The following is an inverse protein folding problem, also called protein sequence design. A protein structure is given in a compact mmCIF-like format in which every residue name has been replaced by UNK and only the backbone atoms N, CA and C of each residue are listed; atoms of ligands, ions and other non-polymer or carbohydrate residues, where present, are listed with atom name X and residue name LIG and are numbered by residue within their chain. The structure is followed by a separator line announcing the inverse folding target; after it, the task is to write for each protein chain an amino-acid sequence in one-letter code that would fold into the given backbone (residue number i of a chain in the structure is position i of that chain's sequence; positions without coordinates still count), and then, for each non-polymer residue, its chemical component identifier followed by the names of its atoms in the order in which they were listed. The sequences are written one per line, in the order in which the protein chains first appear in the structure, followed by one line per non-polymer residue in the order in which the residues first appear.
data_IF_481561253646
#
_entry.id   IF_481561253646
#
_cell.length_a   1.000
_cell.length_b   1.000
_cell.length_c   1.000
_cell.angle_alpha   90.00
_cell.angle_beta   90.00
_cell.angle_gamma   90.00
#
_symmetry.space_group_name_H-M   'P 1'
#
loop_
_entity.id
_entity.type
_entity.pdbx_description
1 polymer ?
#
# COMPACT_ATOMS: atom_id res chain seq x y z
N UNK A 1 -17.53 -6.71 3.15
CA UNK A 1 -15.46 -6.85 3.62
C UNK A 1 -15.46 -5.75 4.56
N UNK A 2 -14.45 -5.62 5.38
CA UNK A 2 -14.76 -4.72 6.56
C UNK A 2 -13.26 -4.25 6.09
N UNK A 3 -12.49 -3.07 5.77
CA UNK A 3 -11.73 -2.86 4.91
C UNK A 3 -11.17 -1.47 6.13
N UNK A 4 -10.16 -1.53 6.70
CA UNK A 4 -9.63 -0.35 7.51
C UNK A 4 -8.05 -0.04 7.00
N UNK A 5 -7.73 1.07 7.29
CA UNK A 5 -6.60 1.89 7.22
C UNK A 5 -5.70 1.52 7.96
N UNK A 6 -4.62 1.10 6.82
CA UNK A 6 -3.06 0.28 7.63
C UNK A 6 -3.04 -1.24 7.25
N UNK A 7 -4.75 -1.83 6.51
CA UNK A 7 -4.79 -3.44 6.02
C UNK A 7 -3.96 -3.65 5.05
N UNK A 8 -3.05 -4.93 4.66
CA UNK A 8 -2.56 -5.13 3.52
C UNK A 8 -3.73 -6.50 3.06
N UNK A 9 -3.72 -6.30 1.58
CA UNK A 9 -4.69 -6.81 1.08
C UNK A 9 -4.08 -7.03 -0.39
N UNK A 10 -4.00 -8.43 -1.05
CA UNK A 10 -3.81 -9.32 -2.29
C UNK A 10 -4.57 -8.55 -3.07
N UNK A 11 -4.28 -7.52 -4.23
CA UNK A 11 -4.84 -7.06 -5.44
C UNK A 11 -4.64 -7.30 -6.79
N UNK A 12 -5.20 -7.36 -7.70
CA UNK A 12 -4.85 -7.20 -8.99
C UNK A 12 -4.90 -5.78 -9.48
N UNK A 13 -3.58 -5.02 -9.81
CA UNK A 13 -3.31 -3.96 -10.59
C UNK A 13 -3.37 -3.55 -11.82
N UNK A 14 -3.39 -4.70 -12.30
CA UNK A 14 -3.54 -4.62 -14.18
C UNK A 14 -4.68 -4.06 -14.77
N UNK A 15 -5.09 -3.12 -15.93
CA UNK A 15 -3.68 -3.14 -16.79
C UNK A 15 -2.50 -2.31 -15.89
N UNK A 16 -1.60 -1.94 -16.46
CA UNK A 16 -0.35 -0.55 -15.98
C UNK A 16 0.50 -0.47 -17.21
N UNK A 17 1.33 0.61 -17.08
CA UNK A 17 1.79 1.29 -17.98
C UNK A 17 3.38 1.65 -17.41
N UNK A 18 4.04 1.29 -18.49
CA UNK A 18 5.49 1.30 -17.98
C UNK A 18 5.96 1.01 -16.66
N UNK A 19 7.06 1.80 -15.79
CA UNK A 19 7.20 1.41 -14.86
C UNK A 19 6.35 1.43 -13.44
N UNK A 20 4.61 1.69 -13.89
CA UNK A 20 3.92 1.22 -12.91
C UNK A 20 3.79 -0.29 -12.54
N UNK A 21 3.76 -0.32 -10.92
CA UNK A 21 3.64 -1.57 -10.62
C UNK A 21 2.42 -2.47 -10.85
N UNK A 22 2.03 -3.33 -11.62
CA UNK A 22 1.03 -4.20 -11.82
C UNK A 22 0.75 -5.87 -11.33
N UNK A 23 0.04 -6.34 -12.14
CA UNK A 23 -0.08 -7.78 -11.69
C UNK A 23 -0.77 -8.04 -10.48
N UNK A 24 -1.20 -9.32 -9.93
CA UNK A 24 -1.66 -9.54 -8.47
C UNK A 24 -0.25 -9.60 -7.27
N UNK A 25 -0.21 -8.38 -6.77
CA UNK A 25 0.41 -8.14 -5.58
C UNK A 25 -0.17 -7.51 -4.45
N UNK A 26 0.21 -7.25 -3.27
CA UNK A 26 -0.02 -6.58 -1.78
C UNK A 26 -0.05 -5.50 -2.23
N UNK A 27 -1.10 -5.16 -1.47
CA UNK A 27 -1.33 -3.23 -1.32
C UNK A 27 -1.54 -2.91 -0.10
N UNK A 28 -1.14 -1.92 0.34
CA UNK A 28 -1.69 -0.94 1.45
C UNK A 28 -2.32 -0.09 1.45
N UNK A 29 -3.82 -0.50 2.82
CA UNK A 29 -4.88 0.61 2.06
C UNK A 29 -4.34 1.82 3.32
N UNK A 30 -4.52 3.04 2.23
CA UNK A 30 -3.73 4.36 2.98
C UNK A 30 -5.15 5.19 3.03
N UNK A 31 -6.22 4.73 2.43
CA UNK A 31 -7.54 5.58 2.31
C UNK A 31 -7.94 5.56 4.27
N UNK A 32 -8.25 6.62 4.08
CA UNK A 32 -9.41 6.80 5.91
C UNK A 32 -10.56 5.85 5.83
N UNK A 33 -10.86 5.76 6.81
CA UNK A 33 -12.13 4.95 7.21
C UNK A 33 -13.64 5.06 7.09
N UNK A 34 -13.83 6.30 6.97
CA UNK A 34 -15.10 6.72 6.34
C UNK A 34 -15.23 6.27 4.86
N UNK A 35 -13.94 6.54 3.67
CA UNK A 35 -14.13 6.54 2.58
C UNK A 35 -13.97 4.69 2.83
N UNK A 36 -13.16 4.23 3.54
CA UNK A 36 -13.46 2.69 3.51
C UNK A 36 -14.30 1.73 3.62
N UNK A 37 -15.05 2.93 4.28
CA UNK A 37 -17.04 1.99 4.77
C UNK A 37 -17.32 2.17 3.63
N UNK A 38 -17.54 3.60 2.88
CA UNK A 38 -19.18 3.96 1.95
C UNK A 38 -18.69 4.18 0.92
N UNK A 39 -17.23 4.52 0.38
CA UNK A 39 -16.53 4.40 -1.46
C UNK A 39 -16.89 2.85 -1.45
N UNK A 40 -17.50 2.59 -3.38
CA UNK A 40 -16.67 1.78 -3.82
C UNK A 40 -15.51 1.73 -4.39
N UNK A 41 -14.52 2.48 -4.00
CA UNK A 41 -12.94 2.13 -4.10
C UNK A 41 -12.54 2.48 -3.16
N UNK A 42 -11.05 2.04 -3.21
CA UNK A 42 -10.12 2.20 -2.01
C UNK A 42 -8.95 3.21 -2.95
N UNK A 43 -8.00 4.16 -1.89
CA UNK A 43 -6.88 4.63 -2.18
C UNK A 43 -5.76 4.06 -1.31
N UNK A 44 -5.21 3.03 -2.56
CA UNK A 44 -3.73 1.75 -1.88
C UNK A 44 -2.88 2.03 -2.88
N UNK A 45 -1.42 1.74 -1.60
CA UNK A 45 -0.27 1.89 -1.93
C UNK A 45 0.85 0.26 -2.39
N UNK A 46 1.03 0.45 -3.51
CA UNK A 46 1.63 -0.26 -4.36
C UNK A 46 2.66 -0.90 -3.25
N UNK A 47 2.96 -2.56 -2.75
CA UNK A 47 4.15 -3.23 -2.23
C UNK A 47 5.05 -4.18 -3.22
N UNK A 48 5.82 -3.81 -2.79
CA UNK A 48 6.70 -4.57 -3.88
C UNK A 48 8.11 -5.72 -2.95
N UNK A 49 8.35 -6.88 -3.21
CA UNK A 49 9.41 -7.40 -2.39
C UNK A 49 10.67 -7.62 -3.14
N UNK A 50 10.83 -6.63 -4.09
CA UNK A 50 12.20 -6.48 -4.98
C UNK A 50 12.61 -5.56 -4.11
N UNK A 51 13.86 -5.85 -3.42
CA UNK A 51 14.72 -4.77 -2.38
C UNK A 51 15.90 -4.26 -3.08
N UNK A 52 16.32 -4.46 -4.09
CA UNK A 52 17.57 -3.79 -5.08
C UNK A 52 17.11 -2.31 -5.89
N UNK A 53 15.68 -2.38 -5.75
CA UNK A 53 15.41 -0.93 -6.10
C UNK A 53 15.97 0.47 -5.17
N UNK A 54 16.29 1.54 -6.08
CA UNK A 54 17.02 2.65 -5.48
C UNK A 54 15.56 2.70 -4.18
N UNK A 55 16.53 3.63 -2.80
CA UNK A 55 15.79 3.79 -1.76
C UNK A 55 15.38 5.28 -2.21
N UNK A 56 13.89 5.50 -1.96
CA UNK A 56 13.44 6.73 -1.96
C UNK A 56 12.90 7.23 -0.21
N UNK A 57 13.03 8.57 -0.25
CA UNK A 57 12.29 9.13 0.96
C UNK A 57 10.76 8.11 0.90
N UNK A 58 10.09 7.74 0.75
CA UNK A 58 8.67 7.31 -0.03
C UNK A 58 8.61 5.77 -0.13
N UNK A 59 9.65 4.83 0.23
CA UNK A 59 9.89 3.92 0.41
C UNK A 59 10.25 3.05 2.05
N UNK A 60 8.70 2.85 2.39
CA UNK A 60 9.22 2.16 3.87
C UNK A 60 9.35 0.60 3.90
N UNK A 61 10.06 0.21 4.48
CA UNK A 61 10.15 -1.03 4.34
C UNK A 61 8.94 -1.73 5.28
N UNK A 62 9.23 -3.07 5.53
CA UNK A 62 8.04 -3.98 6.32
C UNK A 62 8.75 -5.44 6.29
N UNK A 63 8.69 -5.82 7.54
CA UNK A 63 9.24 -7.03 7.77
C UNK A 63 8.30 -7.93 7.56
N UNK A 64 8.60 -8.87 7.28
CA UNK A 64 7.38 -9.89 6.46
C UNK A 64 6.50 -10.82 7.82
N UNK A 65 7.07 -10.91 8.77
CA UNK A 65 6.28 -11.73 10.13
C UNK A 65 5.68 -10.70 10.81
N UNK A 66 5.69 -9.26 10.67
CA UNK A 66 5.11 -8.49 11.26
C UNK A 66 4.00 -7.84 10.59
N UNK A 67 3.89 -8.14 9.01
CA UNK A 67 2.90 -7.14 8.60
C UNK A 67 1.95 -8.44 7.42
N UNK A 68 2.23 -9.67 8.27
CA UNK A 68 1.65 -10.61 7.32
C UNK A 68 1.78 -11.45 5.79
N UNK A 69 2.93 -10.87 5.34
CA UNK A 69 3.37 -10.63 4.34
C UNK A 69 4.56 -12.09 4.20
N UNK A 70 4.70 -12.88 3.02
CA UNK A 70 5.46 -14.01 2.88
C UNK A 70 6.75 -13.68 2.65
N UNK A 71 7.07 -12.48 2.31
CA UNK A 71 8.49 -11.93 2.33
C UNK A 71 8.62 -10.55 2.77
N UNK A 72 9.98 -10.28 3.13
CA UNK A 72 10.20 -8.99 3.33
C UNK A 72 10.12 -7.90 2.39
N UNK A 73 9.48 -6.80 2.35
CA UNK A 73 8.93 -6.15 1.60
C UNK A 73 9.44 -4.76 1.53
N UNK A 74 8.72 -3.74 0.46
CA UNK A 74 8.76 -2.32 0.61
C UNK A 74 7.42 -1.51 0.27
N UNK A 75 6.50 -1.09 0.83
CA UNK A 75 5.50 -0.08 0.62
C UNK A 75 6.46 1.40 -0.32
N UNK A 76 6.01 1.38 -1.47
CA UNK A 76 5.81 2.50 -2.67
C UNK A 76 5.06 3.46 -2.26
N UNK A 77 5.47 4.71 -1.51
CA UNK A 77 4.22 5.89 -0.99
C UNK A 77 4.54 6.72 -2.86
N UNK A 78 4.87 6.47 -3.76
CA UNK A 78 5.04 7.19 -4.96
C UNK A 78 3.94 6.34 -5.96
N UNK A 79 4.01 4.98 -5.42
CA UNK A 79 2.65 3.77 -6.42
C UNK A 79 1.62 4.38 -5.76
N UNK A 80 0.78 5.41 -5.46
CA UNK A 80 -0.46 5.13 -4.65
C UNK A 80 -1.24 5.56 -5.95
N UNK A 81 -2.32 5.07 -5.66
CA UNK A 81 -3.44 4.75 -6.68
C UNK A 81 -5.15 4.71 -5.96
N UNK A 82 -6.35 4.67 -6.96
CA UNK A 82 -7.11 4.37 -6.66
C UNK A 82 -7.67 3.31 -7.24
N UNK A 83 -8.09 2.27 -6.53
CA UNK A 83 -9.27 0.96 -7.22
C UNK A 83 -9.59 0.59 -6.81
N UNK A 84 -10.86 -0.03 -7.24
CA UNK A 84 -12.01 -0.21 -7.52
C UNK A 84 -11.75 -1.66 -6.18
N UNK A 85 -12.95 -1.70 -5.02
CA UNK A 85 -13.21 -2.95 -4.21
C UNK A 85 -12.86 -4.32 -4.66
N UNK A 86 -13.50 -4.19 -5.56
CA UNK A 86 -13.60 -5.68 -6.31
C UNK A 86 -12.44 -6.29 -6.99
N UNK A 87 -11.12 -5.43 -6.82
CA UNK A 87 -9.60 -5.39 -7.39
C UNK A 87 -9.10 -6.44 -6.08
N UNK A 88 -9.60 -6.01 -4.79
CA UNK A 88 -8.95 -6.82 -3.71
C UNK A 88 -9.64 -7.80 -3.85
N UNK A 89 -8.46 -8.75 -3.47
CA UNK A 89 -8.84 -10.39 -3.08
C UNK A 89 -8.52 -10.65 -1.75
N UNK A 90 -7.45 -11.61 -0.89
CA UNK A 90 -7.69 -11.80 0.10
C UNK A 90 -6.95 -11.22 1.27
N UNK A 91 -7.63 -10.85 2.42
CA UNK A 91 -6.30 -10.08 3.48
C UNK A 91 -5.38 -10.50 3.82
N UNK A 92 -4.36 -10.07 3.85
CA UNK A 92 -2.87 -10.64 4.05
C UNK A 92 -2.80 -10.20 6.08
N UNK A 93 -3.08 -9.21 5.94
CA UNK A 93 -2.34 -8.54 7.32
C UNK A 93 -2.69 -7.21 7.45
N UNK A 94 -2.14 -6.47 8.48
CA UNK A 94 -2.01 -5.27 9.01
C UNK A 94 -1.16 -4.61 9.41
N UNK A 95 -0.38 -3.16 9.16
CA UNK A 95 0.36 -2.53 9.57
C UNK A 95 0.33 -2.24 11.19
N UNK A 96 1.46 -2.11 11.90
CA UNK A 96 1.27 -1.19 13.24
C UNK A 96 1.12 0.07 13.10
N UNK A 97 0.73 0.83 14.53
CA UNK A 97 0.70 2.46 14.57
C UNK A 97 2.28 2.83 14.14
N UNK A 98 3.50 2.40 14.57
CA UNK A 98 4.77 2.72 14.46
C UNK A 98 4.96 2.68 12.95
N UNK A 99 4.70 1.44 12.23
CA UNK A 99 4.69 1.70 10.64
C UNK A 99 4.14 2.74 10.32
N UNK A 100 2.26 2.52 10.31
CA UNK A 100 1.71 3.75 10.12
C UNK A 100 1.60 5.37 10.31
N UNK A 101 2.87 5.62 10.99
CA UNK A 101 3.03 6.87 11.27
C UNK A 101 4.25 7.28 10.38
N UNK A 102 5.42 6.33 9.83
CA UNK A 102 6.04 6.13 8.96
C UNK A 102 5.69 6.07 7.66
N UNK A 103 4.76 5.44 7.11
CA UNK A 103 3.57 6.00 6.12
C UNK A 103 3.14 7.13 5.68
N UNK A 104 2.45 7.26 7.12
CA UNK A 104 2.18 9.08 6.78
C UNK A 104 2.60 10.06 6.20
N UNK A 105 4.60 9.86 6.87
CA UNK A 105 5.55 11.24 6.81
C UNK A 105 5.54 10.65 4.60
N UNK A 106 6.02 9.50 4.88
CA UNK A 106 5.81 9.01 3.18
C UNK A 106 5.31 9.64 2.50
N UNK A 107 4.03 9.57 2.89
CA UNK A 107 2.79 9.70 2.07
C UNK A 107 2.88 11.22 2.37
N UNK A 108 3.09 12.50 3.02
CA UNK A 108 3.39 14.06 3.22
C UNK A 108 4.36 14.19 1.92
N UNK A 109 5.52 13.96 1.89
CA UNK A 109 6.84 14.00 1.11
C UNK A 109 6.63 13.61 -0.62
N UNK A 110 5.71 12.51 -0.71
CA UNK A 110 5.64 11.80 -2.12
C UNK A 110 4.46 13.07 -2.52
N UNK A 111 3.36 13.53 -1.55
CA UNK A 111 2.32 14.31 -2.25
C UNK A 111 3.31 15.80 -1.64
N UNK A 112 3.93 16.57 -1.51
CA UNK A 112 4.39 17.15 -1.36
C UNK A 112 4.13 18.47 -0.13
N UNK A 113 3.29 17.53 0.69
CA UNK A 113 2.87 18.74 2.02
C UNK A 113 3.97 18.99 2.83
N UNK A 114 5.02 19.03 2.84
CA UNK A 114 5.83 18.79 3.92
C UNK A 114 7.12 19.63 2.71
N UNK A 115 6.72 20.08 2.08
CA UNK A 115 7.75 21.24 1.44
C UNK A 115 8.96 22.18 2.04
#
# INVERSE_FOLDING_TARGET
MNIHRGDIYYADLSPVVGSEQGGVRPVLIVQNDVGNRFSPTVIAAAITSQQSKAKLPTHIPLTADTAGLSKDSVVLLEQVRTIDKKRLKEKMGSVDENAMNQIDNAISISFGLNA
#
